data_IF_871925961310
#
_entry.id   IF_871925961310
#
_cell.length_a   1.000
_cell.length_b   1.000
_cell.length_c   1.000
_cell.angle_alpha   90.00
_cell.angle_beta   90.00
_cell.angle_gamma   90.00
#
_symmetry.space_group_name_H-M   'P 1'
#
loop_
_entity.id
_entity.type
_entity.pdbx_description
1 polymer ?
#
# COMPACT_ATOMS: atom_id res chain seq x y z
N UNK A 1 1.25 10.03 -17.07
CA UNK A 1 2.00 9.88 -17.99
C UNK A 1 3.15 9.13 -17.29
N UNK A 2 3.76 7.84 -18.04
CA UNK A 2 4.65 6.75 -18.27
C UNK A 2 6.84 7.68 -17.71
N UNK A 3 6.53 9.16 -17.77
CA UNK A 3 8.09 9.71 -18.27
C UNK A 3 7.86 10.14 -16.71
N UNK A 4 6.76 10.70 -16.36
CA UNK A 4 7.16 10.87 -14.78
C UNK A 4 6.94 10.49 -13.59
N UNK A 5 6.74 9.28 -13.94
CA UNK A 5 6.94 8.22 -12.91
C UNK A 5 8.66 7.79 -12.85
N UNK A 6 8.86 7.69 -14.28
CA UNK A 6 10.75 7.12 -14.66
C UNK A 6 11.48 8.04 -13.52
N UNK A 7 11.16 9.32 -14.08
CA UNK A 7 11.96 10.62 -13.22
C UNK A 7 11.58 10.34 -12.24
N UNK A 8 10.75 10.19 -11.21
CA UNK A 8 10.22 10.17 -9.84
C UNK A 8 11.46 8.87 -9.44
N UNK A 9 10.98 7.88 -10.12
CA UNK A 9 12.08 6.69 -9.74
C UNK A 9 13.67 7.08 -9.57
N UNK A 10 14.17 8.31 -10.63
CA UNK A 10 15.33 8.59 -10.85
C UNK A 10 16.02 9.01 -9.32
N UNK A 11 14.91 10.20 -9.39
CA UNK A 11 15.18 11.06 -7.48
C UNK A 11 15.51 10.29 -6.49
N UNK A 12 14.23 9.47 -6.28
CA UNK A 12 14.21 8.39 -5.06
C UNK A 12 15.44 7.68 -4.67
N UNK A 13 15.45 7.16 -5.79
CA UNK A 13 16.57 6.27 -6.10
C UNK A 13 18.09 7.22 -6.03
N UNK A 14 17.91 8.70 -5.77
CA UNK A 14 19.43 9.45 -5.96
C UNK A 14 19.18 9.47 -4.25
N UNK A 15 17.93 9.79 -3.71
CA UNK A 15 18.15 10.25 -2.18
C UNK A 15 18.29 8.85 -1.23
N UNK A 16 17.86 7.70 -1.89
CA UNK A 16 17.70 6.59 -1.00
C UNK A 16 19.26 6.00 -1.62
N UNK A 17 20.16 6.55 -2.51
CA UNK A 17 21.69 6.18 -2.25
C UNK A 17 22.65 7.24 -1.54
N UNK A 18 21.90 8.27 -1.12
CA UNK A 18 22.71 9.32 -0.01
C UNK A 18 22.31 9.02 1.24
N UNK A 19 20.73 8.77 1.64
CA UNK A 19 20.43 7.92 2.70
C UNK A 19 19.43 6.65 2.45
N UNK A 20 19.44 5.43 2.91
CA UNK A 20 18.66 4.05 2.52
C UNK A 20 18.03 4.16 3.59
N UNK A 21 17.75 5.38 4.66
CA UNK A 21 16.83 4.80 5.67
C UNK A 21 15.75 6.17 5.78
N UNK A 22 15.62 6.37 4.59
CA UNK A 22 14.69 7.47 4.02
C UNK A 22 13.52 6.40 3.95
N UNK A 23 12.50 6.01 4.50
CA UNK A 23 11.44 5.34 4.37
C UNK A 23 10.38 6.07 3.59
N UNK A 24 10.30 7.24 3.48
CA UNK A 24 9.23 7.97 2.55
C UNK A 24 9.84 8.15 1.28
N UNK A 25 11.18 7.91 0.99
CA UNK A 25 11.35 7.67 -0.83
C UNK A 25 11.73 6.85 -1.37
N UNK A 26 11.57 5.62 0.10
CA UNK A 26 11.19 4.06 -0.66
C UNK A 26 9.67 4.06 -1.14
N UNK A 27 8.97 4.53 -0.12
CA UNK A 27 7.57 4.38 -0.23
C UNK A 27 7.47 5.19 -1.53
N UNK A 28 7.99 5.92 -2.19
CA UNK A 28 7.67 7.29 -2.55
C UNK A 28 7.73 6.46 -4.49
N UNK A 29 8.93 5.79 -4.05
CA UNK A 29 9.80 4.95 -5.42
C UNK A 29 8.76 3.91 -5.39
N UNK A 30 8.42 2.77 -4.59
CA UNK A 30 7.75 1.69 -4.83
C UNK A 30 5.78 1.92 -5.24
N UNK A 31 5.63 3.24 -4.84
CA UNK A 31 4.49 3.85 -5.46
C UNK A 31 4.49 4.25 -7.06
N UNK A 32 5.76 4.75 -7.70
CA UNK A 32 6.09 4.91 -8.82
C UNK A 32 6.10 3.62 -9.82
N UNK A 33 6.81 2.48 -8.61
CA UNK A 33 6.99 1.09 -9.86
C UNK A 33 5.45 0.30 -9.81
N UNK A 34 5.19 0.81 -8.85
CA UNK A 34 4.06 -0.54 -9.02
C UNK A 34 2.47 0.44 -10.19
N UNK A 35 2.84 1.81 -10.15
CA UNK A 35 2.25 2.49 -11.17
C UNK A 35 3.28 1.93 -13.04
N UNK A 36 4.26 2.21 -13.03
CA UNK A 36 4.60 1.28 -14.23
C UNK A 36 4.63 -0.05 -14.51
N UNK A 37 4.03 -0.81 -13.30
CA UNK A 37 3.73 -2.11 -13.41
C UNK A 37 4.65 -3.31 -12.77
N UNK A 38 5.40 -2.62 -12.37
CA UNK A 38 6.65 -3.93 -11.37
C UNK A 38 6.14 -3.40 -10.03
N UNK A 39 5.15 -4.49 -9.42
CA UNK A 39 4.67 -4.79 -8.52
C UNK A 39 5.72 -5.53 -7.41
N UNK A 40 6.40 -6.23 -8.27
CA UNK A 40 7.47 -6.86 -7.24
C UNK A 40 8.73 -6.19 -6.90
N UNK A 41 9.30 -4.94 -7.69
CA UNK A 41 10.14 -4.26 -7.01
C UNK A 41 9.61 -3.25 -6.09
N UNK A 42 8.45 -2.94 -5.89
CA UNK A 42 7.41 -2.05 -5.97
C UNK A 42 7.20 -2.62 -4.30
N UNK A 43 7.13 -3.91 -4.04
CA UNK A 43 7.09 -4.79 -2.81
C UNK A 43 8.18 -4.84 -1.86
N UNK A 44 9.72 -4.38 -2.46
CA UNK A 44 10.95 -4.85 -2.12
C UNK A 44 10.74 -3.55 -1.15
N UNK A 45 10.78 -2.00 -1.77
CA UNK A 45 10.16 -0.97 -1.43
C UNK A 45 9.73 -0.40 -0.18
N UNK A 46 8.61 -1.09 -0.28
CA UNK A 46 7.80 -0.98 0.92
C UNK A 46 8.20 -1.79 2.06
N UNK A 47 8.99 -2.82 1.87
CA UNK A 47 8.93 -3.92 2.52
C UNK A 47 10.43 -2.85 3.42
N UNK A 48 11.12 -2.20 2.74
CA UNK A 48 12.10 -1.80 3.52
C UNK A 48 11.49 -0.85 4.22
N UNK A 49 10.82 0.34 3.66
CA UNK A 49 10.09 1.15 4.14
C UNK A 49 9.50 0.58 5.36
N UNK A 50 8.77 -0.01 5.52
CA UNK A 50 8.05 -0.94 6.57
C UNK A 50 9.19 -1.27 8.13
N UNK A 51 10.15 -1.73 7.36
CA UNK A 51 11.33 -2.48 8.76
C UNK A 51 11.88 -1.08 9.01
N UNK A 52 12.05 0.36 8.38
CA UNK A 52 12.72 1.56 9.02
C UNK A 52 11.55 2.36 9.78
N UNK A 53 10.26 2.07 9.34
CA UNK A 53 9.05 2.45 10.22
C UNK A 53 7.70 1.83 9.91
N UNK A 54 7.80 1.10 11.46
CA UNK A 54 6.95 0.04 11.43
C UNK A 54 5.45 0.72 11.62
N UNK A 55 5.31 1.98 12.10
CA UNK A 55 4.26 2.60 11.86
C UNK A 55 3.62 3.01 10.88
N UNK A 56 4.24 2.67 9.68
CA UNK A 56 3.97 3.84 8.42
C UNK A 56 2.71 3.25 7.57
N UNK A 57 1.37 3.55 7.99
CA UNK A 57 0.30 2.95 7.28
C UNK A 57 -0.01 3.57 5.80
N UNK A 58 0.99 3.67 5.01
CA UNK A 58 0.71 4.35 4.20
C UNK A 58 1.60 3.38 3.30
N UNK A 59 2.50 2.75 4.19
CA UNK A 59 3.47 1.75 3.25
C UNK A 59 3.14 0.29 3.34
N UNK A 60 1.72 -0.18 4.36
CA UNK A 60 1.05 -1.25 4.54
C UNK A 60 0.15 -1.36 3.46
N UNK A 61 -0.40 -0.43 3.54
CA UNK A 61 -1.69 -0.40 2.84
C UNK A 61 -0.80 0.13 0.71
N UNK A 62 -0.29 0.62 1.04
CA UNK A 62 0.42 0.43 -1.00
C UNK A 62 1.38 -0.41 -1.20
N UNK A 63 1.92 -1.49 0.17
CA UNK A 63 2.22 -3.16 -0.49
C UNK A 63 1.31 -4.06 -0.36
N UNK A 64 -0.06 -3.94 0.60
CA UNK A 64 -1.04 -4.58 -0.17
C UNK A 64 -1.85 -4.31 -1.48
N UNK A 65 -1.95 -3.04 -1.68
CA UNK A 65 -1.75 -2.75 -3.04
C UNK A 65 -1.33 -3.62 -4.27
N UNK A 66 0.48 -3.47 -4.05
CA UNK A 66 1.04 -4.03 -4.87
C UNK A 66 0.78 -5.78 -4.86
N UNK A 67 0.67 -6.29 -3.59
CA UNK A 67 0.15 -7.48 -2.77
C UNK A 67 -0.75 -7.95 -4.06
N UNK A 68 -2.17 -7.15 -3.93
CA UNK A 68 -3.22 -7.84 -4.79
C UNK A 68 -3.11 -7.52 -6.17
N UNK A 69 -1.98 -6.77 -6.92
CA UNK A 69 -1.57 -6.21 -8.63
C UNK A 69 -0.88 -7.79 -8.70
N UNK A 70 -0.41 -8.91 -7.65
CA UNK A 70 -0.18 -9.93 -8.09
C UNK A 70 -1.14 -11.38 -7.76
N UNK A 71 -2.38 -10.62 -7.65
CA UNK A 71 -3.51 -11.63 -6.94
C UNK A 71 -2.76 -12.40 -5.55
N UNK A 72 -2.12 -12.00 -4.80
CA UNK A 72 -2.09 -12.57 -3.30
C UNK A 72 -2.71 -11.78 -2.23
N UNK A 73 -4.02 -12.20 -2.09
CA UNK A 73 -5.15 -11.09 -1.90
C UNK A 73 -5.10 -11.24 -0.50
N UNK A 74 -4.56 -12.71 0.12
CA UNK A 74 -4.19 -13.35 1.11
C UNK A 74 -3.35 -12.31 1.90
N UNK A 75 -2.06 -11.98 1.84
CA UNK A 75 -1.13 -11.17 2.12
C UNK A 75 -1.43 -9.59 2.16
N UNK A 76 -1.92 -9.31 1.53
CA UNK A 76 -2.54 -7.99 1.14
C UNK A 76 -3.55 -7.85 2.41
N UNK A 77 -4.19 -8.62 2.63
CA UNK A 77 -5.71 -8.20 4.03
C UNK A 77 -4.94 -8.25 4.71
N UNK A 78 -3.92 -8.82 5.04
CA UNK A 78 -2.98 -8.53 6.30
C UNK A 78 -2.69 -7.71 5.98
N UNK A 79 -1.53 -6.82 5.39
CA UNK A 79 -1.50 -5.52 5.12
C UNK A 79 -2.40 -4.20 5.35
N UNK A 80 -3.49 -4.40 4.90
CA UNK A 80 -4.43 -3.52 5.10
C UNK A 80 -4.83 -3.46 6.32
N UNK A 81 -5.30 -4.93 7.35
CA UNK A 81 -5.74 -4.91 8.59
C UNK A 81 -4.14 -3.97 9.61
N UNK A 82 -3.05 -4.28 9.06
CA UNK A 82 -2.17 -3.57 9.71
C UNK A 82 -2.12 -2.24 9.89
N UNK A 83 -2.45 -1.24 8.17
CA UNK A 83 -2.52 -0.03 8.33
C UNK A 83 -3.82 0.45 8.75
N UNK A 84 -5.43 -0.17 8.86
CA UNK A 84 -6.10 -0.07 10.14
C UNK A 84 -6.08 0.29 11.02
N UNK A 85 -4.68 -0.77 11.82
CA UNK A 85 -4.63 -1.01 13.05
C UNK A 85 -3.77 0.05 13.90
N UNK A 86 -3.30 0.61 12.60
CA UNK A 86 -1.99 1.59 13.05
C UNK A 86 -3.09 3.19 12.94
N UNK A 87 -4.29 2.99 12.16
CA UNK A 87 -5.00 4.64 11.94
C UNK A 87 -6.39 3.85 11.08
N UNK A 88 -7.29 3.70 12.94
CA UNK A 88 -8.65 3.52 12.40
C UNK A 88 -9.77 4.19 11.53
N UNK A 89 -9.53 5.13 11.28
CA UNK A 89 -9.95 6.24 10.71
C UNK A 89 -9.43 5.82 8.94
N UNK A 90 -8.46 5.41 8.37
CA UNK A 90 -8.07 5.15 7.50
C UNK A 90 -8.76 4.36 6.59
N UNK A 91 -9.74 5.23 5.77
CA UNK A 91 -10.80 4.57 4.97
C UNK A 91 -10.52 3.94 3.19
N UNK A 92 -9.45 4.60 3.26
CA UNK A 92 -8.47 3.63 1.86
C UNK A 92 -7.84 2.11 2.22
N UNK A 93 -7.37 1.90 3.24
CA UNK A 93 -7.26 0.33 4.20
C UNK A 93 -8.42 0.09 4.17
N UNK A 94 -9.18 0.35 4.32
CA UNK A 94 -11.06 -0.23 4.49
C UNK A 94 -11.12 -0.74 2.70
N UNK A 95 -11.34 0.23 2.17
CA UNK A 95 -12.28 0.13 0.85
C UNK A 95 -11.02 -1.25 -0.18
N UNK A 96 -9.91 -0.63 0.33
CA UNK A 96 -8.53 -1.80 -0.46
C UNK A 96 -9.01 -3.60 0.78
N UNK A 97 -9.27 -3.18 1.33
CA UNK A 97 -9.01 -4.63 2.13
C UNK A 97 -10.47 -5.24 1.83
N UNK A 98 -11.76 -4.46 1.54
CA UNK A 98 -13.27 -4.91 1.42
C UNK A 98 -12.84 -5.42 -0.35
N UNK A 99 -11.99 -5.24 -0.94
CA UNK A 99 -11.69 -5.39 -3.09
C UNK A 99 -11.14 -6.47 -2.66
N UNK A 100 -9.96 -6.87 -1.73
CA UNK A 100 -9.28 -8.16 -1.14
C UNK A 100 -9.84 -9.35 -1.22
N UNK A 101 -11.00 -9.18 -0.06
CA UNK A 101 -11.54 -9.76 0.81
C UNK A 101 -12.98 -10.25 -0.23
N UNK A 102 -13.50 -9.33 -1.04
CA UNK A 102 -14.47 -9.46 -2.23
C UNK A 102 -13.53 -10.78 -3.04
N UNK A 103 -12.37 -10.69 -3.38
CA UNK A 103 -11.71 -11.53 -4.67
C UNK A 103 -11.60 -13.06 -4.25
N UNK A 104 -11.35 -13.03 -2.63
CA UNK A 104 -11.30 -14.41 -1.94
C UNK A 104 -12.85 -15.26 -1.88
N UNK A 105 -13.91 -14.00 -1.89
CA UNK A 105 -15.06 -15.14 -1.55
C UNK A 105 -16.02 -14.64 -0.06
N UNK A 106 -14.53 -13.97 0.10
CA UNK A 106 -15.16 -12.99 2.07
C UNK A 106 -16.54 -11.63 2.22
N UNK A 107 -17.02 -12.26 1.38
CA UNK A 107 -18.19 -11.38 1.09
C UNK A 107 -19.09 -10.32 1.85
N UNK A 108 -19.55 -10.97 3.27
CA UNK A 108 -19.60 -10.28 4.29
C UNK A 108 -18.87 -9.45 4.93
N UNK A 109 -17.85 -9.90 5.27
CA UNK A 109 -16.48 -9.34 5.61
C UNK A 109 -16.14 -7.68 4.52
N UNK A 110 -15.95 -8.05 3.22
CA UNK A 110 -15.88 -6.68 2.52
C UNK A 110 -17.07 -5.86 2.93
N UNK A 111 -18.39 -6.28 2.92
CA UNK A 111 -19.50 -5.60 3.15
C UNK A 111 -19.62 -4.41 4.31
N UNK A 112 -18.87 -5.38 5.26
CA UNK A 112 -18.49 -4.85 6.34
C UNK A 112 -17.19 -3.48 6.05
N UNK A 113 -16.37 -3.86 5.60
CA UNK A 113 -15.71 -2.91 5.32
C UNK A 113 -16.06 -1.42 4.42
N UNK A 114 -16.82 -1.95 3.49
CA UNK A 114 -17.59 -0.82 3.22
C UNK A 114 -18.49 0.06 3.40
N UNK A 115 -19.64 -0.36 4.12
CA UNK A 115 -20.19 -0.11 5.52
C UNK A 115 -19.31 0.66 6.27
N UNK A 116 -18.04 0.40 7.14
CA UNK A 116 -16.76 0.99 7.44
C UNK A 116 -16.56 2.50 7.11
N UNK A 117 -16.52 2.20 5.65
CA UNK A 117 -15.85 3.21 4.52
C UNK A 117 -17.11 4.55 4.43
N UNK A 118 -18.28 4.00 4.41
CA UNK A 118 -19.34 5.15 4.21
C UNK A 118 -19.14 5.56 5.68
N UNK A 119 -19.07 5.32 6.73
CA UNK A 119 -19.40 5.75 7.84
C UNK A 119 -18.17 6.76 8.04
N UNK A 120 -17.20 6.66 7.43
CA UNK A 120 -15.63 7.95 8.06
C UNK A 120 -15.36 8.56 6.98
N UNK A 121 -16.23 8.51 5.74
CA UNK A 121 -16.40 9.59 4.32
C UNK A 121 -17.59 10.49 4.94
N UNK A 122 -18.65 10.19 5.06
CA UNK A 122 -20.12 10.19 5.46
C UNK A 122 -20.31 11.47 6.75
N UNK A 123 -19.33 11.19 7.42
CA UNK A 123 -19.31 12.23 8.97
C UNK A 123 -18.37 13.92 8.89
#
# INVERSE_FOLDING_TARGET
DKGKYEEAILDYSAIIGMDSSDSISLNNRGICLRYLGDPGNAILDFNKAIELNNEYRDAYNNRGMALSDKEDYTNAISDFTQAIEIDSEYWYAYNNRGMALWAIGEKDSAVSDYNKVRSLIGS
#
